data_IF_459610065536
#
_entry.id   IF_459610065536
#
_cell.length_a   1.000
_cell.length_b   1.000
_cell.length_c   1.000
_cell.angle_alpha   90.00
_cell.angle_beta   90.00
_cell.angle_gamma   90.00
#
_symmetry.space_group_name_H-M   'P 1'
#
loop_
_entity.id
_entity.type
_entity.pdbx_description
1 polymer ?
#
# COMPACT_ATOMS: atom_id res chain seq x y z
N UNK A 1 -8.93 0.08 -6.91
CA UNK A 1 -10.30 0.97 -6.67
C UNK A 1 -9.57 2.01 -5.81
N UNK A 2 -10.03 3.68 -6.03
CA UNK A 2 -9.73 4.66 -5.66
C UNK A 2 -11.09 5.55 -5.55
N UNK A 3 -10.76 6.06 -4.54
CA UNK A 3 -12.42 6.97 -3.69
C UNK A 3 -11.97 8.34 -3.77
N UNK A 4 -12.91 9.28 -3.94
CA UNK A 4 -12.43 11.18 -3.55
C UNK A 4 -14.04 11.68 -3.29
N UNK A 5 -13.83 11.94 -2.35
CA UNK A 5 -15.34 13.22 -2.46
C UNK A 5 -15.18 14.41 -3.24
N UNK A 6 -14.09 14.58 -4.09
CA UNK A 6 -13.99 15.58 -5.01
C UNK A 6 -14.20 14.21 -6.37
N UNK A 7 -15.16 14.81 -6.88
CA UNK A 7 -15.48 14.37 -8.66
C UNK A 7 -14.91 14.34 -9.64
N UNK A 8 -14.27 15.64 -9.55
CA UNK A 8 -12.64 15.90 -10.33
C UNK A 8 -11.87 15.24 -10.30
N UNK A 9 -11.35 15.22 -8.59
CA UNK A 9 -10.22 13.83 -8.54
C UNK A 9 -10.25 12.77 -9.05
N UNK A 10 -11.65 11.70 -9.11
CA UNK A 10 -11.89 10.89 -9.39
C UNK A 10 -11.85 10.96 -11.60
N UNK A 11 -11.98 12.37 -11.73
CA UNK A 11 -11.99 11.99 -13.30
C UNK A 11 -10.75 12.03 -13.64
N UNK A 12 -9.81 13.35 -13.27
CA UNK A 12 -8.38 12.80 -13.17
C UNK A 12 -7.73 11.79 -13.36
N UNK A 13 -8.06 10.59 -12.21
CA UNK A 13 -7.45 9.51 -11.78
C UNK A 13 -7.73 8.12 -12.96
N UNK A 14 -9.30 8.75 -13.20
CA UNK A 14 -9.95 7.95 -14.57
C UNK A 14 -9.11 8.56 -15.83
N UNK A 15 -8.78 9.43 -16.28
CA UNK A 15 -8.21 9.89 -17.63
C UNK A 15 -6.81 9.43 -17.26
N UNK A 16 -5.90 9.04 -16.35
CA UNK A 16 -4.33 8.92 -15.96
C UNK A 16 -4.98 7.15 -16.07
N UNK A 17 -5.61 6.61 -15.94
CA UNK A 17 -5.64 5.08 -15.96
C UNK A 17 -6.35 4.90 -17.78
N UNK A 18 -6.99 5.60 -17.93
CA UNK A 18 -7.09 5.83 -19.79
C UNK A 18 -5.79 5.42 -20.25
N UNK A 19 -5.34 6.81 -20.06
CA UNK A 19 -3.97 7.01 -21.11
C UNK A 19 -2.89 5.96 -20.94
N UNK A 20 -2.98 5.58 -19.98
CA UNK A 20 -2.33 4.03 -19.10
C UNK A 20 -3.07 2.72 -20.11
N UNK A 21 -3.53 3.00 -20.94
CA UNK A 21 -4.40 1.81 -21.18
C UNK A 21 -5.56 0.75 -20.51
N UNK A 22 -5.70 1.37 -19.55
CA UNK A 22 -6.22 0.69 -18.25
C UNK A 22 -7.86 0.89 -18.22
N UNK A 23 -8.63 -0.72 -18.77
CA UNK A 23 -10.10 -0.25 -18.98
C UNK A 23 -10.26 0.34 -17.37
N UNK A 24 -11.51 1.25 -17.23
CA UNK A 24 -12.16 1.81 -15.45
C UNK A 24 -13.08 2.52 -15.99
N UNK A 25 -14.03 2.01 -14.70
CA UNK A 25 -15.55 2.88 -14.55
C UNK A 25 -15.67 3.72 -13.22
N UNK A 26 -15.94 4.72 -13.32
CA UNK A 26 -16.25 5.71 -12.39
C UNK A 26 -17.87 5.39 -11.83
N UNK A 27 -17.90 5.12 -10.51
CA UNK A 27 -19.13 5.01 -9.97
C UNK A 27 -19.33 6.36 -8.70
N UNK A 28 -20.45 6.32 -8.40
CA UNK A 28 -21.14 7.96 -8.09
C UNK A 28 -20.39 9.16 -8.78
N UNK A 29 -21.10 10.09 -8.47
CA UNK A 29 -20.91 11.52 -9.25
C UNK A 29 -21.55 12.23 -8.98
N UNK A 30 -21.54 13.84 -9.55
CA UNK A 30 -22.54 15.04 -9.40
C UNK A 30 -23.65 14.57 -9.79
N UNK A 31 -24.39 13.59 -8.71
CA UNK A 31 -26.09 13.77 -8.95
C UNK A 31 -26.57 14.38 -8.92
N UNK A 32 -26.74 15.50 -9.99
CA UNK A 32 -28.45 16.59 -10.33
C UNK A 32 -27.60 17.86 -9.53
N UNK A 33 -26.95 17.82 -8.22
CA UNK A 33 -27.17 18.88 -7.83
C UNK A 33 -26.53 20.39 -8.40
N UNK A 34 -26.80 21.05 -9.47
CA UNK A 34 -26.81 21.76 -9.90
C UNK A 34 -26.58 23.19 -9.45
N UNK A 35 -25.09 23.63 -8.53
CA UNK A 35 -25.23 24.94 -8.13
C UNK A 35 -26.62 25.83 -6.88
N UNK A 36 -27.30 25.17 -6.16
CA UNK A 36 -28.56 26.19 -5.44
C UNK A 36 -27.97 27.25 -5.17
N UNK A 37 -28.35 28.35 -5.20
CA UNK A 37 -27.89 29.52 -4.94
C UNK A 37 -28.66 29.85 -3.86
N UNK A 38 -29.52 28.79 -3.20
CA UNK A 38 -30.05 28.87 -1.36
C UNK A 38 -28.51 29.07 -0.24
N UNK A 39 -29.13 29.57 0.65
CA UNK A 39 -28.38 30.07 1.69
C UNK A 39 -27.79 28.27 2.63
N UNK A 40 -26.49 28.50 2.84
CA UNK A 40 -26.22 27.19 3.70
C UNK A 40 -27.36 27.04 4.73
N UNK A 41 -27.53 25.38 4.72
CA UNK A 41 -28.62 24.89 5.53
C UNK A 41 -27.87 23.59 5.73
N UNK A 42 -28.06 23.52 7.49
CA UNK A 42 -27.35 22.70 7.91
C UNK A 42 -27.88 21.00 7.49
N UNK A 43 -29.44 21.27 7.03
CA UNK A 43 -29.84 19.79 6.91
C UNK A 43 -29.39 19.21 5.75
N UNK A 44 -28.38 20.23 4.68
CA UNK A 44 -27.81 19.42 3.53
C UNK A 44 -26.28 18.30 4.13
N UNK A 45 -26.02 18.86 4.87
CA UNK A 45 -24.67 18.17 5.17
C UNK A 45 -24.86 16.63 5.90
N UNK A 46 -26.24 16.69 5.89
CA UNK A 46 -26.48 15.03 6.40
C UNK A 46 -26.61 14.48 5.22
N UNK A 47 -27.42 14.71 4.41
CA UNK A 47 -27.79 14.54 2.96
C UNK A 47 -26.52 13.93 1.92
N UNK A 48 -25.50 14.61 2.24
CA UNK A 48 -24.36 14.68 1.83
C UNK A 48 -23.64 13.66 2.19
N UNK A 49 -23.64 13.24 3.15
CA UNK A 49 -22.93 12.32 4.17
C UNK A 49 -23.76 10.74 3.75
N UNK A 50 -24.43 10.69 2.87
CA UNK A 50 -25.44 9.84 2.42
C UNK A 50 -25.42 9.66 0.88
N UNK A 51 -24.74 10.59 0.32
CA UNK A 51 -24.09 10.09 -1.10
C UNK A 51 -23.09 9.24 -1.47
N UNK A 52 -23.07 8.11 -2.11
CA UNK A 52 -22.33 7.58 -2.44
C UNK A 52 -20.87 8.20 -3.00
N UNK A 53 -19.74 8.28 -2.30
CA UNK A 53 -18.51 8.81 -2.99
C UNK A 53 -18.20 8.24 -3.96
N UNK A 54 -17.93 9.60 -4.93
CA UNK A 54 -17.31 9.04 -6.52
C UNK A 54 -16.02 7.94 -6.68
N UNK A 55 -16.00 7.04 -6.95
CA UNK A 55 -14.91 6.08 -6.93
C UNK A 55 -14.87 5.84 -8.53
N UNK A 56 -12.89 5.26 -8.78
CA UNK A 56 -12.95 4.87 -9.97
C UNK A 56 -12.55 3.04 -9.90
N UNK A 57 -12.78 2.40 -10.95
CA UNK A 57 -12.98 1.06 -10.65
C UNK A 57 -12.25 0.41 -12.01
N UNK A 58 -11.47 -0.02 -11.55
CA UNK A 58 -10.33 -1.11 -12.51
C UNK A 58 -11.34 -2.49 -13.49
N UNK A 59 -12.09 -2.22 -14.35
CA UNK A 59 -12.76 -3.56 -14.96
C UNK A 59 -12.01 -4.70 -15.13
N UNK A 60 -10.78 -5.30 -15.61
CA UNK A 60 -10.36 -6.27 -15.86
C UNK A 60 -9.60 -6.11 -14.34
N UNK A 61 -9.28 -7.67 -13.84
CA UNK A 61 -8.42 -7.88 -12.82
C UNK A 61 -6.98 -8.23 -12.78
N UNK A 62 -6.90 -8.19 -14.18
CA UNK A 62 -5.44 -8.41 -14.62
C UNK A 62 -4.79 -6.97 -14.32
N UNK A 63 -5.22 -5.85 -14.92
CA UNK A 63 -4.78 -4.70 -14.58
C UNK A 63 -4.48 -4.07 -13.22
N UNK A 64 -5.06 -4.78 -12.34
CA UNK A 64 -4.89 -4.39 -10.95
C UNK A 64 -3.51 -4.15 -9.99
N UNK A 65 -3.00 -5.04 -10.50
CA UNK A 65 -1.11 -4.69 -10.31
C UNK A 65 -0.64 -3.34 -10.75
N UNK A 66 -0.67 -3.02 -11.95
CA UNK A 66 -0.38 -1.94 -12.53
C UNK A 66 -1.18 -0.83 -12.40
N UNK A 67 -2.34 -0.81 -12.37
CA UNK A 67 -3.23 -0.09 -11.44
C UNK A 67 -2.61 0.84 -10.42
N UNK A 68 -2.11 0.18 -9.65
CA UNK A 68 -1.87 -0.33 -8.45
C UNK A 68 -0.27 0.65 -8.02
N UNK A 69 0.35 0.11 -9.06
CA UNK A 69 1.60 0.69 -8.80
C UNK A 69 1.65 1.74 -9.32
N UNK A 70 0.19 2.22 -10.64
CA UNK A 70 0.93 3.88 -11.33
C UNK A 70 -0.07 4.51 -9.75
N UNK A 71 -1.01 4.49 -9.11
CA UNK A 71 -1.41 5.21 -8.48
C UNK A 71 -0.40 5.49 -7.42
N UNK A 72 0.62 4.51 -6.71
CA UNK A 72 1.44 4.47 -6.00
C UNK A 72 2.81 5.64 -6.24
N UNK A 73 3.08 5.55 -7.49
CA UNK A 73 4.22 6.63 -8.07
C UNK A 73 3.57 7.79 -7.92
N UNK A 74 3.03 7.81 -8.11
CA UNK A 74 1.66 9.35 -8.24
C UNK A 74 1.22 9.87 -6.26
N UNK A 75 2.05 8.68 -5.96
CA UNK A 75 1.25 8.88 -4.06
C UNK A 75 -0.30 9.38 -4.12
N UNK A 76 -1.00 8.52 -4.90
CA UNK A 76 -2.51 8.56 -4.91
C UNK A 76 -2.63 7.28 -3.96
N UNK A 77 -2.21 6.83 -3.76
CA UNK A 77 -1.94 5.34 -2.59
C UNK A 77 -0.90 5.57 -1.86
N UNK A 78 -0.90 5.64 -0.35
CA UNK A 78 0.12 5.58 0.50
C UNK A 78 0.19 4.05 0.50
N UNK A 79 1.77 4.12 0.56
CA UNK A 79 2.15 2.66 0.37
C UNK A 79 1.95 2.11 1.65
N UNK A 80 1.31 0.95 1.32
CA UNK A 80 -0.19 0.58 2.73
C UNK A 80 0.24 0.39 3.85
N UNK A 81 0.92 1.06 5.00
CA UNK A 81 1.08 0.80 6.15
C UNK A 81 -0.44 0.05 6.46
N UNK A 82 -0.40 -1.76 5.45
CA UNK A 82 -1.48 -2.53 5.95
C UNK A 82 -0.97 -2.77 7.53
N UNK A 83 -1.87 -2.64 8.85
CA UNK A 83 -1.55 -3.37 9.94
C UNK A 83 -1.98 -4.76 9.48
N UNK A 84 -0.59 -5.27 10.36
CA UNK A 84 -0.06 -6.95 10.17
C UNK A 84 -1.75 -7.64 10.65
N UNK A 85 -2.60 -6.52 10.67
CA UNK A 85 -3.80 -7.62 11.27
C UNK A 85 -5.09 -6.78 11.12
N UNK A 86 -6.21 -7.22 11.21
CA UNK A 86 -7.51 -6.66 10.60
C UNK A 86 -8.12 -6.69 12.17
N UNK A 87 -7.67 -7.63 12.80
CA UNK A 87 -8.31 -7.56 14.42
C UNK A 87 -8.12 -6.50 15.40
N UNK A 88 -9.51 -6.43 15.81
CA UNK A 88 -9.27 -5.52 17.02
C UNK A 88 -7.82 -5.35 18.18
N UNK A 89 -7.58 -4.57 18.65
CA UNK A 89 -6.64 -4.44 19.15
C UNK A 89 -6.41 -5.11 20.80
N UNK A 90 -7.67 -5.83 21.21
CA UNK A 90 -7.49 -6.89 22.58
C UNK A 90 -7.40 -7.89 22.04
N UNK A 91 -8.06 -8.32 20.76
CA UNK A 91 -7.54 -9.20 20.05
C UNK A 91 -6.44 -9.66 19.04
N UNK A 92 -5.72 -8.98 19.06
CA UNK A 92 -4.31 -8.78 18.37
C UNK A 92 -3.99 -10.10 19.67
N UNK A 93 -3.41 -11.46 19.30
CA UNK A 93 -2.63 -11.96 19.65
C UNK A 93 -0.93 -10.86 19.44
N UNK A 94 0.14 -11.04 19.96
CA UNK A 94 1.16 -9.99 20.03
C UNK A 94 2.25 -10.87 19.34
N UNK A 95 1.92 -11.14 18.31
CA UNK A 95 2.97 -11.96 16.71
C UNK A 95 4.31 -11.18 17.88
N UNK A 96 4.95 -11.82 18.16
CA UNK A 96 6.17 -12.05 18.43
C UNK A 96 6.91 -11.33 17.29
N UNK A 97 7.71 -10.24 17.18
CA UNK A 97 7.62 -9.23 16.06
C UNK A 97 8.13 -9.97 15.49
N UNK A 98 7.85 -10.10 14.45
CA UNK A 98 8.09 -10.53 13.42
C UNK A 98 9.61 -10.36 12.56
N UNK A 99 10.38 -11.68 12.41
CA UNK A 99 11.86 -11.03 12.68
C UNK A 99 11.82 -10.43 11.09
N UNK A 100 12.41 -8.67 11.00
CA UNK A 100 12.57 -8.20 9.96
C UNK A 100 13.28 -9.08 9.10
N UNK A 101 13.23 -8.94 8.17
CA UNK A 101 13.57 -9.68 6.65
C UNK A 101 14.76 -9.25 6.55
N UNK A 102 14.71 -8.16 6.93
CA UNK A 102 16.29 -7.00 6.75
C UNK A 102 17.57 -8.17 7.40
N UNK A 103 17.19 -7.98 8.99
CA UNK A 103 17.88 -8.22 10.14
C UNK A 103 18.03 -9.53 10.14
N UNK A 104 16.91 -10.58 9.92
CA UNK A 104 17.40 -11.91 9.63
C UNK A 104 18.43 -11.98 8.54
N UNK A 105 18.45 -11.78 7.44
CA UNK A 105 19.43 -11.87 5.93
C UNK A 105 20.44 -11.60 6.83
N UNK A 106 20.68 -10.02 7.47
CA UNK A 106 22.30 -9.95 7.96
C UNK A 106 22.25 -11.01 8.89
N UNK A 107 21.77 -11.34 9.78
CA UNK A 107 22.40 -12.20 10.88
C UNK A 107 22.55 -13.55 10.25
N UNK A 108 22.37 -14.13 9.10
CA UNK A 108 22.63 -15.00 8.49
C UNK A 108 24.13 -14.87 7.82
N UNK A 109 24.30 -13.74 7.08
CA UNK A 109 25.24 -13.23 6.32
C UNK A 109 26.57 -13.01 7.27
N UNK A 110 26.76 -12.50 8.55
CA UNK A 110 27.08 -12.19 9.99
C UNK A 110 27.72 -13.39 9.96
N UNK A 111 26.77 -14.61 10.28
CA UNK A 111 27.19 -15.51 11.05
C UNK A 111 28.11 -16.71 9.98
N UNK A 112 27.21 -16.44 8.71
CA UNK A 112 28.26 -16.92 7.91
C UNK A 112 29.93 -16.81 7.00
N UNK A 113 30.17 -15.38 7.44
CA UNK A 113 31.52 -14.87 7.45
C UNK A 113 32.33 -15.27 9.03
N UNK A 114 31.60 -15.03 9.90
CA UNK A 114 32.27 -15.61 11.20
C UNK A 114 32.61 -17.44 11.03
N UNK A 115 31.80 -17.73 10.54
CA UNK A 115 31.94 -19.41 10.08
C UNK A 115 33.38 -19.52 9.72
N UNK A 116 33.50 -18.58 8.58
CA UNK A 116 34.72 -18.70 7.65
C UNK A 116 35.82 -18.35 7.81
N UNK A 117 35.85 -16.94 9.03
CA UNK A 117 37.11 -16.74 9.50
C UNK A 117 37.46 -17.86 10.16
N UNK A 118 36.71 -18.83 11.64
CA UNK A 118 36.81 -19.74 12.63
C UNK A 118 37.65 -20.87 11.59
N UNK A 119 36.80 -21.26 10.46
CA UNK A 119 37.51 -22.21 9.47
C UNK A 119 39.18 -22.39 9.38
N UNK A 120 39.56 -21.18 8.81
CA UNK A 120 40.31 -20.24 8.04
C UNK A 120 41.75 -20.32 9.06
N UNK A 121 40.98 -19.45 10.25
CA UNK A 121 42.30 -18.81 11.55
C UNK A 121 42.40 -20.59 12.09
N UNK A 122 41.42 -21.42 12.01
CA UNK A 122 41.73 -23.09 12.59
C UNK A 122 42.46 -23.80 12.19
N UNK A 123 42.65 -23.68 10.65
CA UNK A 123 43.28 -24.03 9.45
C UNK A 123 44.56 -23.53 10.00
N UNK A 124 45.08 -22.07 9.81
CA UNK A 124 46.11 -21.41 10.17
C UNK A 124 46.84 -21.99 11.52
N UNK A 125 46.06 -21.92 12.80
CA UNK A 125 46.74 -22.36 13.33
C UNK A 125 47.43 -23.79 14.03
N UNK A 126 46.35 -24.61 12.98
CA UNK A 126 46.80 -26.12 13.04
C UNK A 126 48.35 -26.24 12.24
N UNK A 127 48.11 -25.14 11.28
CA UNK A 127 49.54 -25.77 10.38
C UNK A 127 50.88 -24.74 10.74
N UNK A 128 50.62 -23.80 11.59
CA UNK A 128 51.35 -23.50 12.49
C UNK A 128 51.98 -24.06 13.77
N UNK A 129 50.80 -25.14 13.76
CA UNK A 129 51.67 -26.13 15.46
C UNK A 129 52.16 -27.41 14.72
N UNK A 130 51.83 -27.52 13.68
CA UNK A 130 51.98 -28.53 12.77
C UNK A 130 54.11 -28.86 11.65
N UNK A 131 54.46 -27.13 11.94
CA UNK A 131 55.86 -26.81 11.67
C UNK A 131 56.89 -26.63 13.00
#
# INVERSE_FOLDING_TARGET
MFTSARFENVQRVADMLSEAGIENRIMGGPGYKGYSRRQFSYADKKAQAQETQASVWVIKSDDYKQARELMQDLGLLDKTDVPASYVPAPMQFADKPGADPAKRLMRIKVTMLFAMVVIVGGMMARAYLAR
#
